data_IF_857669976340
#
_entry.id   IF_857669976340
#
_cell.length_a   1.000
_cell.length_b   1.000
_cell.length_c   1.000
_cell.angle_alpha   90.00
_cell.angle_beta   90.00
_cell.angle_gamma   90.00
#
_symmetry.space_group_name_H-M   'P 1'
#
loop_
_entity.id
_entity.type
_entity.pdbx_description
1 polymer ?
#
# COMPACT_ATOMS: atom_id res chain seq x y z
N UNK A 1 17.84 50.39 2.11
CA UNK A 1 19.17 49.53 1.91
C UNK A 1 19.42 49.05 3.14
N UNK A 2 18.85 47.87 3.58
CA UNK A 2 19.20 46.37 3.42
C UNK A 2 18.86 45.62 5.04
N UNK A 3 17.97 44.26 4.92
CA UNK A 3 18.35 43.32 3.85
C UNK A 3 17.25 42.23 4.59
N UNK A 4 16.55 42.45 4.38
CA UNK A 4 15.68 40.50 4.28
C UNK A 4 16.21 39.53 5.56
N UNK A 5 15.39 39.37 6.28
CA UNK A 5 14.45 37.77 6.77
C UNK A 5 15.54 37.17 6.24
N UNK A 6 16.52 36.29 7.24
CA UNK A 6 16.99 35.34 7.35
C UNK A 6 16.55 34.21 8.40
N UNK A 7 15.30 34.10 8.14
CA UNK A 7 15.16 32.77 9.19
C UNK A 7 15.51 31.37 8.12
N UNK A 8 16.54 30.70 8.91
CA UNK A 8 16.77 29.22 8.14
C UNK A 8 15.45 28.69 7.78
N UNK A 9 15.08 28.90 6.89
CA UNK A 9 13.99 28.05 5.80
C UNK A 9 13.79 26.49 6.32
N UNK A 10 13.72 26.03 7.75
CA UNK A 10 13.17 24.47 7.91
C UNK A 10 13.00 23.62 6.94
N UNK A 11 13.81 23.32 5.75
CA UNK A 11 13.27 22.17 4.58
C UNK A 11 13.02 21.04 5.53
N UNK A 12 11.57 20.51 5.49
CA UNK A 12 11.29 19.42 5.70
C UNK A 12 12.05 18.44 5.74
N UNK A 13 12.40 17.39 6.55
CA UNK A 13 13.01 16.36 6.13
C UNK A 13 13.03 15.11 4.96
N UNK A 14 13.40 15.24 3.73
CA UNK A 14 12.96 14.88 2.83
C UNK A 14 12.97 13.44 2.83
N UNK A 15 12.39 12.44 3.50
CA UNK A 15 12.35 10.84 3.80
C UNK A 15 11.32 10.61 4.83
N UNK A 16 9.99 11.50 4.98
CA UNK A 16 9.13 10.45 5.21
C UNK A 16 8.76 10.30 3.66
N UNK A 17 9.66 9.55 3.01
CA UNK A 17 8.70 9.33 1.39
C UNK A 17 8.17 7.81 1.76
N UNK A 18 6.86 7.66 2.13
CA UNK A 18 6.26 6.28 1.98
C UNK A 18 6.39 5.12 2.63
N UNK A 19 5.89 4.71 3.89
CA UNK A 19 5.39 4.05 3.90
C UNK A 19 4.60 3.35 2.79
N UNK A 20 5.62 3.13 1.76
CA UNK A 20 4.31 2.85 0.40
C UNK A 20 3.44 1.63 0.59
N UNK A 21 2.39 2.13 0.75
CA UNK A 21 1.30 1.50 0.63
C UNK A 21 1.76 0.49 -0.54
N UNK A 22 2.52 -0.41 0.05
CA UNK A 22 2.96 -2.02 -0.74
C UNK A 22 1.02 -2.17 -0.90
N UNK A 23 0.62 -2.23 -1.97
CA UNK A 23 -0.76 -2.98 -2.01
C UNK A 23 -0.85 -4.37 -1.12
N UNK A 24 -1.23 -4.43 -0.41
CA UNK A 24 -0.87 -5.97 0.34
C UNK A 24 -1.52 -6.67 -0.98
N UNK A 25 -0.49 -7.30 -1.52
CA UNK A 25 -0.89 -7.99 -2.82
C UNK A 25 -1.27 -9.40 -1.64
N UNK A 26 -1.94 -9.85 -2.36
CA UNK A 26 -2.94 -10.63 -1.42
C UNK A 26 -2.29 -12.77 -1.30
N UNK A 27 -0.87 -12.36 -0.61
CA UNK A 27 0.02 -13.16 -0.45
C UNK A 27 -1.14 -14.87 -0.14
N UNK A 28 -0.53 -15.33 -0.80
CA UNK A 28 -1.03 -17.31 -0.99
C UNK A 28 -1.59 -16.96 0.77
N UNK A 29 -0.17 -16.24 1.95
CA UNK A 29 -0.65 -16.66 3.69
C UNK A 29 -2.19 -16.31 3.68
N UNK A 30 -2.45 -14.91 3.26
CA UNK A 30 -3.08 -14.11 3.45
C UNK A 30 -4.29 -14.37 2.56
N UNK A 31 -4.62 -15.05 1.45
CA UNK A 31 -5.75 -16.25 0.78
C UNK A 31 -5.97 -17.14 1.87
N UNK A 32 -5.07 -18.11 2.30
CA UNK A 32 -5.25 -18.98 3.14
C UNK A 32 -6.03 -18.42 4.32
N UNK A 33 -5.55 -17.46 5.11
CA UNK A 33 -6.54 -17.17 6.12
C UNK A 33 -7.77 -16.33 5.63
N UNK A 34 -8.08 -16.19 4.96
CA UNK A 34 -9.83 -15.68 4.26
C UNK A 34 -10.19 -16.88 4.58
N UNK A 35 -11.55 -16.27 5.32
CA UNK A 35 -13.22 -17.31 5.09
C UNK A 35 -13.28 -17.56 3.70
N UNK A 36 -14.38 -18.54 3.61
CA UNK A 36 -14.67 -18.93 2.38
C UNK A 36 -15.69 -18.22 2.12
N UNK A 37 -16.57 -17.41 2.44
CA UNK A 37 -17.08 -15.74 2.11
C UNK A 37 -16.47 -14.69 1.34
N UNK A 38 -15.24 -14.70 1.74
CA UNK A 38 -14.43 -13.80 1.61
C UNK A 38 -13.55 -14.33 0.23
N UNK A 39 -13.50 -15.35 0.12
CA UNK A 39 -12.55 -15.82 -0.96
C UNK A 39 -13.28 -16.10 -2.37
N UNK A 40 -15.10 -16.08 -2.14
CA UNK A 40 -16.12 -15.62 -3.19
C UNK A 40 -15.92 -14.84 -3.52
N UNK A 41 -16.02 -13.74 -3.15
CA UNK A 41 -16.11 -12.67 -2.84
C UNK A 41 -15.25 -12.22 -3.94
N UNK A 42 -13.71 -12.76 -3.43
CA UNK A 42 -12.63 -12.29 -4.72
C UNK A 42 -12.44 -12.94 -6.02
N UNK A 43 -13.26 -14.52 -6.14
CA UNK A 43 -13.57 -14.85 -7.16
C UNK A 43 -14.04 -13.92 -7.98
N UNK A 44 -15.46 -13.40 -7.60
CA UNK A 44 -16.72 -12.87 -8.17
C UNK A 44 -15.53 -11.40 -8.87
N UNK A 45 -14.92 -10.69 -7.81
CA UNK A 45 -13.97 -9.54 -8.25
C UNK A 45 -12.84 -9.35 -8.96
N UNK A 46 -12.34 -10.73 -8.56
CA UNK A 46 -11.10 -11.00 -9.57
C UNK A 46 -10.96 -12.13 -9.80
N UNK A 47 -11.18 -12.82 -10.44
CA UNK A 47 -11.24 -14.28 -10.92
C UNK A 47 -9.77 -14.56 -11.39
N UNK A 48 -9.34 -13.86 -11.57
CA UNK A 48 -7.74 -13.93 -12.31
C UNK A 48 -6.52 -14.17 -11.07
N UNK A 49 -7.12 -13.29 -10.11
CA UNK A 49 -6.27 -13.31 -8.60
C UNK A 49 -6.32 -14.58 -8.27
N UNK A 50 -7.76 -14.80 -7.89
CA UNK A 50 -8.03 -16.26 -7.37
C UNK A 50 -7.46 -17.39 -8.08
N UNK A 51 -7.45 -17.26 -8.84
CA UNK A 51 -6.81 -18.85 -9.85
C UNK A 51 -5.34 -18.64 -9.33
N UNK A 52 -4.44 -17.34 -9.58
CA UNK A 52 -3.39 -17.60 -8.96
C UNK A 52 -3.07 -17.77 -8.03
N UNK A 53 -4.27 -17.51 -6.89
CA UNK A 53 -3.79 -18.22 -5.26
C UNK A 53 -4.49 -19.10 -4.96
N UNK A 54 -5.19 -19.84 -5.33
CA UNK A 54 -5.84 -21.00 -5.07
C UNK A 54 -4.62 -22.46 -5.77
N UNK A 55 -3.54 -21.99 -6.64
CA UNK A 55 -2.84 -23.33 -7.24
C UNK A 55 -2.16 -23.48 -5.83
#
# INVERSE_FOLDING_TARGET
MENEQNKPMQTPAPYAAGTGSVPVALDRDAFARMGYRERLALKKENPEVYKELRK
#
